data_IF_036698308726
#
_entry.id   IF_036698308726
#
_cell.length_a   1.000
_cell.length_b   1.000
_cell.length_c   1.000
_cell.angle_alpha   90.00
_cell.angle_beta   90.00
_cell.angle_gamma   90.00
#
_symmetry.space_group_name_H-M   'P 1'
#
loop_
_entity.id
_entity.type
_entity.pdbx_description
1 polymer ?
#
# COMPACT_ATOMS: atom_id res chain seq x y z
N UNK A 1 -36.06 -8.55 -8.97
CA UNK A 1 -35.34 -9.59 -8.30
C UNK A 1 -34.25 -9.59 -8.48
N UNK A 2 -33.23 -9.64 -9.70
CA UNK A 2 -31.87 -8.88 -9.95
C UNK A 2 -30.98 -7.81 -9.06
N UNK A 3 -31.95 -6.94 -9.29
CA UNK A 3 -31.82 -5.67 -8.36
C UNK A 3 -31.63 -5.58 -6.93
N UNK A 4 -32.62 -6.25 -6.07
CA UNK A 4 -32.52 -6.33 -4.44
C UNK A 4 -31.82 -7.34 -4.37
N UNK A 5 -31.07 -8.48 -5.05
CA UNK A 5 -29.94 -9.71 -4.81
C UNK A 5 -28.85 -8.64 -5.37
N UNK A 6 -28.46 -7.61 -5.92
CA UNK A 6 -27.52 -7.39 -5.68
C UNK A 6 -27.31 -5.73 -4.62
N UNK A 7 -28.16 -5.16 -4.35
CA UNK A 7 -28.39 -4.24 -2.95
C UNK A 7 -27.89 -5.07 -1.93
N UNK A 8 -28.55 -6.34 -1.84
CA UNK A 8 -28.41 -7.10 -0.42
C UNK A 8 -26.59 -7.71 -0.60
N UNK A 9 -26.32 -8.03 -1.56
CA UNK A 9 -24.82 -8.11 -1.65
C UNK A 9 -23.80 -7.15 -1.64
N UNK A 10 -24.44 -5.92 -2.01
CA UNK A 10 -23.46 -4.88 -1.80
C UNK A 10 -23.74 -4.47 -0.58
N UNK A 11 -24.75 -4.69 0.24
CA UNK A 11 -24.13 -4.05 1.45
C UNK A 11 -23.56 -4.64 2.70
N UNK A 12 -23.58 -6.45 2.37
CA UNK A 12 -22.79 -7.67 2.90
C UNK A 12 -21.55 -7.51 2.51
N UNK A 13 -21.21 -6.30 1.25
CA UNK A 13 -19.37 -6.66 0.86
C UNK A 13 -19.00 -5.05 1.50
N UNK A 14 -19.98 -4.18 1.59
CA UNK A 14 -19.57 -2.83 2.31
C UNK A 14 -19.71 -3.40 3.96
N UNK A 15 -20.17 -4.01 4.62
CA UNK A 15 -19.95 -4.31 5.92
C UNK A 15 -18.72 -5.29 6.53
N UNK A 16 -18.64 -6.30 5.33
CA UNK A 16 -17.24 -7.04 5.03
C UNK A 16 -15.74 -6.21 5.17
N UNK A 17 -15.87 -5.42 4.11
CA UNK A 17 -14.77 -4.25 4.21
C UNK A 17 -14.42 -3.39 5.22
N UNK A 18 -15.52 -2.94 6.02
CA UNK A 18 -15.64 -2.64 7.38
C UNK A 18 -14.94 -3.36 8.53
N UNK A 19 -15.23 -4.79 8.57
CA UNK A 19 -15.01 -5.40 9.51
C UNK A 19 -13.38 -5.97 9.04
N UNK A 20 -12.85 -6.07 7.66
CA UNK A 20 -11.51 -6.41 7.56
C UNK A 20 -10.80 -5.28 8.07
N UNK A 21 -11.35 -4.16 8.23
CA UNK A 21 -10.38 -2.92 8.43
C UNK A 21 -9.89 -3.08 10.23
N UNK A 22 -10.61 -3.92 10.57
CA UNK A 22 -9.99 -3.90 12.49
C UNK A 22 -9.93 -4.78 13.17
N UNK A 23 -9.11 -6.08 12.77
CA UNK A 23 -8.34 -6.98 13.15
C UNK A 23 -7.29 -7.33 12.45
N UNK A 24 -6.76 -7.75 11.46
CA UNK A 24 -5.50 -8.05 10.41
C UNK A 24 -4.60 -6.77 10.74
N UNK A 25 -4.91 -5.68 10.67
CA UNK A 25 -4.27 -4.21 9.62
C UNK A 25 -4.03 -3.55 11.35
N UNK A 26 -4.57 -3.72 12.43
CA UNK A 26 -3.93 -3.15 13.14
C UNK A 26 -2.80 -3.71 14.11
N UNK A 27 -2.55 -4.74 13.79
CA UNK A 27 -1.10 -5.50 13.79
C UNK A 27 0.19 -4.93 13.38
N UNK A 28 0.05 -4.17 11.67
CA UNK A 28 0.75 -3.34 10.93
C UNK A 28 1.13 -2.25 11.31
N UNK A 29 0.26 -1.59 12.33
CA UNK A 29 0.35 -0.49 12.45
C UNK A 29 1.27 0.55 12.98
N UNK A 30 2.84 0.38 12.91
CA UNK A 30 4.23 1.25 12.46
C UNK A 30 3.96 1.50 11.69
N UNK A 31 3.86 1.71 10.39
CA UNK A 31 3.62 1.31 8.97
C UNK A 31 2.56 2.14 8.79
N UNK A 32 2.12 2.77 7.93
CA UNK A 32 0.46 3.17 7.06
C UNK A 32 0.73 2.84 5.81
N UNK A 33 -0.45 2.44 4.98
CA UNK A 33 0.20 1.87 3.71
C UNK A 33 0.20 2.51 2.70
N UNK A 34 0.17 3.75 3.02
CA UNK A 34 0.84 4.65 1.85
C UNK A 34 2.29 4.99 2.20
N UNK A 35 2.96 4.63 3.31
CA UNK A 35 4.35 4.30 3.87
C UNK A 35 4.42 3.03 3.25
N UNK A 36 3.86 2.17 3.42
CA UNK A 36 4.58 0.68 2.93
C UNK A 36 4.97 0.89 1.50
N UNK A 37 3.62 1.48 0.60
CA UNK A 37 3.89 1.93 -0.96
C UNK A 37 5.00 2.60 -1.30
N UNK A 38 5.58 3.47 -0.56
CA UNK A 38 6.43 4.10 -1.21
C UNK A 38 7.82 3.15 -0.62
N UNK A 39 7.68 3.11 0.81
CA UNK A 39 9.13 2.22 0.72
C UNK A 39 8.97 0.78 -0.10
N UNK A 40 8.25 0.25 -0.97
CA UNK A 40 8.39 -0.93 -1.67
C UNK A 40 8.49 0.10 -2.80
N UNK A 41 8.31 0.71 -3.41
CA UNK A 41 8.52 1.54 -4.66
C UNK A 41 10.42 1.26 -4.44
N UNK A 42 11.19 2.21 -3.57
CA UNK A 42 12.50 2.37 -2.94
C UNK A 42 12.88 1.28 -2.85
N UNK A 43 12.24 0.08 -2.46
CA UNK A 43 13.26 -1.07 -1.90
C UNK A 43 13.38 -2.05 -3.29
N UNK A 44 11.99 -2.07 -3.97
CA UNK A 44 11.79 -3.19 -5.30
C UNK A 44 12.38 -2.27 -6.61
N UNK A 45 11.74 -0.60 -6.90
CA UNK A 45 12.07 -0.43 -8.32
C UNK A 45 12.72 0.21 -8.37
N UNK A 46 13.29 1.75 -7.30
CA UNK A 46 14.06 2.36 -7.80
C UNK A 46 15.05 2.93 -5.87
N UNK A 47 16.07 3.15 -5.89
CA UNK A 47 16.41 3.23 -4.42
C UNK A 47 16.88 4.73 -4.22
N UNK A 48 15.93 5.32 -5.44
CA UNK A 48 15.86 7.01 -5.31
C UNK A 48 14.75 7.72 -5.71
N UNK A 49 14.12 8.38 -5.44
CA UNK A 49 12.75 9.57 -5.88
C UNK A 49 12.68 10.26 -5.48
N UNK A 50 11.90 11.23 -5.68
CA UNK A 50 11.06 12.57 -5.79
C UNK A 50 9.80 12.75 -5.64
N UNK A 51 9.13 13.81 -4.95
CA UNK A 51 7.87 13.66 -5.17
C UNK A 51 6.76 13.38 -5.83
N UNK A 52 6.75 14.33 -7.02
CA UNK A 52 6.52 14.10 -8.45
C UNK A 52 6.49 12.97 -8.89
N UNK A 53 7.22 11.77 -9.02
CA UNK A 53 7.57 10.88 -9.53
C UNK A 53 6.32 9.81 -8.70
N UNK A 54 6.38 9.61 -7.17
CA UNK A 54 5.56 9.54 -6.24
C UNK A 54 4.00 9.60 -6.32
N UNK A 55 3.57 11.03 -6.64
CA UNK A 55 3.01 11.54 -7.04
C UNK A 55 2.01 10.70 -8.57
N UNK A 56 2.87 10.98 -9.35
CA UNK A 56 2.75 10.11 -10.24
C UNK A 56 1.99 8.82 -10.08
N UNK A 57 3.20 8.11 -9.99
CA UNK A 57 3.13 6.61 -9.54
C UNK A 57 2.13 6.11 -9.03
N UNK A 58 1.62 6.64 -8.04
CA UNK A 58 0.42 6.59 -7.20
C UNK A 58 -1.24 6.94 -7.28
N UNK A 59 -0.99 8.37 -8.02
CA UNK A 59 -1.53 8.87 -8.46
C UNK A 59 -2.54 9.28 -7.36
N UNK A 60 -1.55 9.75 -6.08
CA UNK A 60 -1.43 10.81 -5.18
C UNK A 60 -1.62 12.35 -5.30
N UNK A 61 -2.16 13.07 -4.73
CA UNK A 61 -1.98 14.42 -4.51
C UNK A 61 -0.85 15.26 -3.97
N UNK A 62 -0.22 16.18 -4.40
CA UNK A 62 0.68 16.85 -3.84
C UNK A 62 1.06 16.76 -2.38
N UNK A 63 0.21 17.17 -1.90
CA UNK A 63 -0.12 17.15 0.11
C UNK A 63 -0.05 15.60 0.79
N UNK A 64 -0.74 14.56 -0.06
CA UNK A 64 -0.89 13.21 0.66
C UNK A 64 1.07 12.76 0.43
N UNK A 65 1.32 12.94 -0.91
CA UNK A 65 2.81 12.57 -1.20
C UNK A 65 3.51 13.49 0.06
N UNK A 66 3.80 14.63 0.02
CA UNK A 66 4.13 15.58 0.95
C UNK A 66 4.20 14.67 2.82
N UNK A 67 2.70 14.62 2.90
CA UNK A 67 2.67 14.11 4.38
C UNK A 67 3.31 12.45 4.62
N UNK A 68 3.04 11.85 3.65
CA UNK A 68 3.48 10.20 3.86
C UNK A 68 5.37 10.55 3.99
N UNK A 69 5.82 11.15 2.86
CA UNK A 69 7.39 11.65 2.83
C UNK A 69 7.96 12.34 4.12
N UNK A 70 7.16 13.62 4.89
CA UNK A 70 7.62 13.70 5.61
C UNK A 70 7.48 12.94 7.10
N UNK A 71 6.21 11.87 7.29
CA UNK A 71 6.07 10.37 7.98
C UNK A 71 7.46 9.64 8.21
N UNK A 72 7.62 9.44 6.74
CA UNK A 72 9.14 8.73 6.61
C UNK A 72 10.13 9.07 6.84
N UNK A 73 10.40 10.29 6.50
CA UNK A 73 11.71 11.31 6.98
C UNK A 73 12.11 11.43 8.75
N UNK A 74 10.49 11.59 9.51
CA UNK A 74 10.63 11.43 10.71
C UNK A 74 11.07 10.28 11.51
N UNK A 75 10.42 9.31 10.85
CA UNK A 75 10.91 8.11 11.22
C UNK A 75 12.26 7.28 11.11
N UNK A 76 13.15 8.50 10.42
CA UNK A 76 14.29 8.14 9.85
C UNK A 76 14.35 6.72 8.62
N UNK A 77 13.62 6.60 8.00
CA UNK A 77 13.46 5.46 7.23
C UNK A 77 13.36 5.59 5.65
N UNK A 78 13.79 7.47 5.79
CA UNK A 78 13.83 8.04 4.36
C UNK A 78 15.45 8.98 5.01
N UNK A 79 16.02 9.60 3.68
CA UNK A 79 16.84 10.53 4.12
C UNK A 79 16.13 11.33 3.06
N UNK A 80 16.01 12.75 3.29
CA UNK A 80 15.94 13.56 1.59
C UNK A 80 17.04 14.31 1.28
N UNK A 81 17.34 14.34 0.17
CA UNK A 81 18.47 15.27 -0.09
C UNK A 81 18.13 16.78 -0.90
N UNK A 82 18.52 18.32 -0.42
CA UNK A 82 17.91 18.90 -1.49
C UNK A 82 19.15 19.29 -2.44
N UNK A 83 18.74 19.64 -3.34
CA UNK A 83 19.70 19.82 -4.41
C UNK A 83 20.49 21.14 -4.36
N UNK A 84 21.96 21.09 -3.93
CA UNK A 84 22.89 22.27 -4.01
C UNK A 84 22.68 23.62 -4.66
N UNK A 85 22.30 23.73 -5.96
CA UNK A 85 21.95 24.44 -7.00
C UNK A 85 20.08 24.97 -6.85
N UNK A 86 19.67 23.90 -7.21
CA UNK A 86 17.95 24.69 -6.70
C UNK A 86 17.71 23.34 -5.75
N UNK A 87 16.98 24.38 -4.35
CA UNK A 87 16.41 23.12 -3.39
C UNK A 87 15.46 23.16 -3.26
N UNK A 88 14.73 23.44 -4.60
CA UNK A 88 13.35 23.22 -4.91
C UNK A 88 13.24 21.97 -5.31
N UNK A 89 14.60 21.04 -5.26
CA UNK A 89 14.32 19.78 -6.28
C UNK A 89 14.88 18.86 -4.95
N UNK A 90 14.07 17.83 -4.53
CA UNK A 90 14.62 17.11 -3.83
C UNK A 90 14.55 15.55 -3.88
N UNK A 91 15.63 14.88 -3.70
CA UNK A 91 15.44 13.35 -3.83
C UNK A 91 15.41 12.74 -2.66
N UNK A 92 14.65 11.55 -2.62
CA UNK A 92 14.22 11.21 -1.30
C UNK A 92 14.77 9.28 -1.32
N UNK A 93 15.68 8.99 -0.53
CA UNK A 93 16.44 7.96 -0.70
C UNK A 93 15.95 7.16 0.45
N UNK A 94 15.89 5.62 0.11
CA UNK A 94 15.61 4.99 1.89
C UNK A 94 17.09 4.60 2.42
N UNK A 95 17.07 4.27 3.98
CA UNK A 95 17.97 4.19 4.82
C UNK A 95 17.79 2.81 4.96
N UNK A 96 18.78 1.78 5.24
CA UNK A 96 19.19 1.06 5.76
C UNK A 96 18.08 0.16 6.67
N UNK A 97 17.95 1.06 7.66
CA UNK A 97 16.06 0.87 8.62
C UNK A 97 15.24 0.94 7.85
N UNK A 98 14.80 1.59 7.27
CA UNK A 98 14.05 1.75 6.16
C UNK A 98 13.45 0.11 5.50
N UNK A 99 14.70 -0.03 4.89
CA UNK A 99 15.08 -1.16 4.21
C UNK A 99 14.48 -2.21 5.42
N UNK A 100 15.13 -2.56 6.31
CA UNK A 100 15.31 -3.34 7.56
C UNK A 100 13.05 -3.31 8.08
N UNK A 101 13.45 -2.20 8.29
CA UNK A 101 11.60 -1.76 9.02
C UNK A 101 10.49 -2.70 7.49
N UNK A 102 10.49 -2.15 6.41
CA UNK A 102 9.85 -2.14 5.25
C UNK A 102 9.67 -4.44 5.00
N UNK A 103 10.99 -4.59 4.83
CA UNK A 103 11.03 -6.50 5.09
C UNK A 103 10.66 -7.26 6.04
N UNK A 104 10.68 -6.29 7.38
CA UNK A 104 9.79 -7.21 8.28
C UNK A 104 8.41 -7.04 8.48
N UNK A 105 8.21 -5.79 8.23
CA UNK A 105 6.45 -5.71 8.10
C UNK A 105 5.92 -6.50 6.70
N UNK A 106 6.57 -6.40 5.85
CA UNK A 106 6.18 -7.72 4.59
C UNK A 106 6.18 -8.52 4.53
N UNK A 107 7.36 -9.29 5.56
CA UNK A 107 7.55 -10.72 6.22
C UNK A 107 6.00 -11.20 6.85
N UNK A 108 5.90 -10.34 7.83
CA UNK A 108 4.53 -10.56 8.74
C UNK A 108 3.58 -10.67 8.01
N UNK A 109 3.11 -9.34 7.11
CA UNK A 109 1.88 -9.59 5.97
C UNK A 109 1.39 -10.81 5.17
N UNK A 110 3.25 -11.57 4.40
CA UNK A 110 3.04 -12.44 3.64
C UNK A 110 2.79 -13.54 5.06
N UNK A 111 3.30 -13.92 6.37
CA UNK A 111 2.50 -14.77 6.76
C UNK A 111 1.23 -15.15 7.19
N UNK A 112 1.28 -13.60 7.54
CA UNK A 112 -0.64 -13.58 7.79
C UNK A 112 -1.87 -14.07 6.43
N UNK A 113 -0.82 -13.53 5.29
CA UNK A 113 -1.91 -14.09 4.17
C UNK A 113 -1.44 -15.72 3.61
N UNK A 114 -0.31 -15.98 4.07
CA UNK A 114 -0.22 -17.05 4.11
C UNK A 114 -1.18 -18.50 4.38
N UNK A 115 -1.08 -17.91 5.77
CA UNK A 115 -2.38 -18.47 6.89
C UNK A 115 -3.59 -18.54 6.36
N UNK A 116 -3.91 -17.78 5.20
CA UNK A 116 -5.24 -17.47 4.67
C UNK A 116 -5.43 -18.04 3.58
N UNK A 117 -4.59 -17.99 2.83
CA UNK A 117 -4.36 -18.30 1.76
C UNK A 117 -4.50 -20.18 2.02
N UNK A 118 -3.86 -20.81 2.92
CA UNK A 118 -3.79 -22.30 3.54
C UNK A 118 -5.54 -22.82 3.82
N UNK A 119 -6.15 -21.85 4.81
CA UNK A 119 -8.04 -21.66 5.06
C UNK A 119 -8.38 -22.07 3.98
N UNK A 120 -8.59 -20.87 3.36
CA UNK A 120 -8.83 -21.06 1.90
C UNK A 120 -8.93 -22.29 0.90
N UNK A 121 -7.61 -22.46 0.93
CA UNK A 121 -7.60 -23.56 0.03
C UNK A 121 -7.41 -22.81 -1.55
N UNK A 122 -6.13 -23.85 -2.52
CA UNK A 122 -5.64 -23.10 -3.50
C UNK A 122 -7.74 -22.58 -4.44
N UNK A 123 -8.22 -23.57 -4.51
CA UNK A 123 -9.34 -23.34 -5.80
C UNK A 123 -10.03 -22.07 -5.78
N UNK A 124 -10.12 -22.12 -4.06
CA UNK A 124 -10.94 -20.14 -3.37
C UNK A 124 -9.76 -19.36 -3.02
N UNK A 125 -8.71 -19.50 -2.86
CA UNK A 125 -7.27 -18.38 -3.45
C UNK A 125 -7.46 -18.22 -4.74
N UNK A 126 -7.72 -19.22 -5.35
CA UNK A 126 -7.37 -18.29 -6.97
C UNK A 126 -8.76 -17.53 -7.65
N UNK A 127 -9.64 -18.22 -6.93
CA UNK A 127 -10.91 -17.44 -7.34
C UNK A 127 -10.86 -15.76 -6.62
N UNK A 128 -10.15 -16.08 -5.45
CA UNK A 128 -10.55 -14.24 -4.70
C UNK A 128 -9.54 -13.95 -5.66
N UNK A 129 -8.24 -14.28 -6.18
CA UNK A 129 -7.39 -13.32 -7.11
C UNK A 129 -7.50 -12.79 -8.34
N UNK A 130 -8.75 -13.81 -8.99
CA UNK A 130 -9.06 -13.36 -10.02
C UNK A 130 -10.49 -12.23 -10.18
N UNK A 131 -10.76 -12.41 -8.67
CA UNK A 131 -12.38 -11.03 -8.38
C UNK A 131 -11.30 -10.00 -8.44
N UNK A 132 -10.21 -10.36 -7.29
CA UNK A 132 -9.40 -8.84 -6.83
C UNK A 132 -8.82 -8.05 -8.57
N UNK A 133 -8.36 -9.07 -9.71
CA UNK A 133 -8.33 -8.52 -10.89
C UNK A 133 -9.40 -7.95 -11.77
N UNK A 134 -10.31 -8.39 -11.23
CA UNK A 134 -11.45 -7.69 -12.45
C UNK A 134 -11.75 -7.19 -11.59
N UNK A 135 -11.75 -6.55 -10.27
CA UNK A 135 -12.10 -5.30 -9.33
C UNK A 135 -11.00 -4.18 -9.63
N UNK A 136 -9.56 -4.53 -10.06
CA UNK A 136 -9.08 -3.31 -10.47
C UNK A 136 -9.08 -2.88 -11.62
N UNK A 137 -9.42 -4.08 -12.77
CA UNK A 137 -9.85 -3.72 -14.16
C UNK A 137 -11.17 -2.74 -14.18
N UNK A 138 -12.17 -2.70 -13.11
CA UNK A 138 -13.11 -1.84 -13.24
C UNK A 138 -13.09 -0.70 -12.89
N UNK A 139 -12.36 -0.50 -11.59
CA UNK A 139 -11.63 0.85 -11.47
C UNK A 139 -10.55 1.29 -12.29
N UNK A 140 -10.00 0.80 -13.36
CA UNK A 140 -9.02 0.96 -14.00
C UNK A 140 -9.52 1.73 -15.60
N UNK A 141 -10.73 1.32 -15.98
CA UNK A 141 -12.05 1.85 -16.99
C UNK A 141 -12.19 2.87 -16.66
N UNK A 142 -12.01 4.16 -15.76
CA UNK A 142 -12.26 5.28 -15.08
C UNK A 142 -11.09 6.31 -15.26
#
# INVERSE_FOLDING_TARGET
>A
MIILKNEEMAKQLFMFVGLMQREPIKKMQKISQGEMAMLGFLTYEKSETNPKELSERFNLSTARVANTLNSLERKEYIKRVHDSIDRRKVMDYITEIGKEVFTETETEALNEFSKLVAYLGEKDSLCLLKIIDKIQEFYNQK
#
